data_IF_094766782065
#
_entry.id   IF_094766782065
#
_cell.length_a   1.000
_cell.length_b   1.000
_cell.length_c   1.000
_cell.angle_alpha   90.00
_cell.angle_beta   90.00
_cell.angle_gamma   90.00
#
_symmetry.space_group_name_H-M   'P 1'
#
loop_
_entity.id
_entity.type
_entity.pdbx_description
1 polymer ?
#
# COMPACT_ATOMS: atom_id res chain seq x y z
N UNK A 1 -16.15 23.59 19.59
CA UNK A 1 -16.08 23.78 18.00
C UNK A 1 -17.48 22.87 18.21
N UNK A 2 -18.42 23.72 17.02
CA UNK A 2 -19.38 23.95 16.28
C UNK A 2 -19.67 22.37 15.78
N UNK A 3 -19.98 21.11 15.88
CA UNK A 3 -20.66 19.89 15.68
C UNK A 3 -20.76 20.69 14.08
N UNK A 4 -20.06 20.85 12.52
CA UNK A 4 -20.96 20.37 11.95
C UNK A 4 -21.78 19.45 11.24
N UNK A 5 -23.11 19.79 10.75
CA UNK A 5 -23.79 18.52 10.61
C UNK A 5 -23.13 18.03 9.33
N UNK A 6 -23.24 17.10 9.56
CA UNK A 6 -22.16 16.13 8.40
C UNK A 6 -23.22 15.76 7.60
N UNK A 7 -23.04 16.02 5.82
CA UNK A 7 -23.97 16.14 5.02
C UNK A 7 -23.80 14.22 4.24
N UNK A 8 -25.14 14.10 4.25
CA UNK A 8 -24.64 12.58 3.75
C UNK A 8 -26.26 12.21 3.17
N UNK A 9 -25.95 11.58 1.98
CA UNK A 9 -26.98 11.25 0.73
C UNK A 9 -26.25 10.23 -0.44
N UNK A 10 -27.40 9.04 -0.08
CA UNK A 10 -26.76 8.36 -1.60
C UNK A 10 -27.18 8.84 -2.71
N UNK A 11 -26.03 8.78 -3.61
CA UNK A 11 -25.50 9.40 -4.79
C UNK A 11 -25.96 7.82 -5.72
N UNK A 12 -25.58 7.22 -5.53
CA UNK A 12 -25.99 5.86 -6.49
C UNK A 12 -26.48 4.68 -5.69
N UNK A 13 -26.72 3.71 -6.48
CA UNK A 13 -27.29 2.53 -5.88
C UNK A 13 -26.05 1.36 -6.07
N UNK A 14 -26.15 0.30 -5.56
CA UNK A 14 -25.45 -0.94 -5.80
C UNK A 14 -24.88 -1.62 -6.91
N UNK A 15 -25.50 -1.08 -7.96
CA UNK A 15 -25.12 -1.44 -9.29
C UNK A 15 -23.97 -1.24 -10.30
N UNK A 16 -23.55 0.15 -9.54
CA UNK A 16 -22.12 0.96 -10.27
C UNK A 16 -21.32 -0.36 -9.97
N UNK A 17 -20.06 -0.35 -10.34
CA UNK A 17 -19.10 -0.62 -9.79
C UNK A 17 -17.85 0.15 -9.11
N UNK A 18 -16.89 0.09 -8.46
CA UNK A 18 -16.06 1.05 -8.09
C UNK A 18 -15.66 1.62 -9.06
N UNK A 19 -14.53 0.48 -9.86
CA UNK A 19 -13.81 1.02 -11.50
C UNK A 19 -15.09 2.07 -12.48
N UNK A 20 -16.09 1.92 -12.48
CA UNK A 20 -17.00 2.96 -12.85
C UNK A 20 -16.98 4.22 -12.45
N UNK A 21 -17.48 4.04 -10.94
CA UNK A 21 -17.31 5.58 -10.51
C UNK A 21 -16.00 6.24 -10.91
N UNK A 22 -14.74 5.81 -10.74
CA UNK A 22 -13.70 5.72 -10.58
C UNK A 22 -13.18 6.60 -12.15
N UNK A 23 -13.52 5.72 -12.87
CA UNK A 23 -13.95 6.48 -14.26
C UNK A 23 -14.71 7.49 -14.56
N UNK A 24 -15.71 7.76 -14.00
CA UNK A 24 -16.74 8.60 -13.94
C UNK A 24 -15.61 10.06 -13.70
N UNK A 25 -15.19 9.73 -12.34
CA UNK A 25 -14.22 10.98 -11.68
C UNK A 25 -13.31 11.36 -12.51
N UNK A 26 -12.58 10.26 -13.66
CA UNK A 26 -11.06 10.20 -13.58
C UNK A 26 -11.27 12.20 -14.31
N UNK A 27 -11.52 13.01 -14.14
CA UNK A 27 -11.07 14.53 -14.39
C UNK A 27 -10.33 14.87 -13.21
N UNK A 28 -10.75 14.21 -12.06
CA UNK A 28 -10.22 14.82 -10.47
C UNK A 28 -8.47 14.15 -10.23
N UNK A 29 -7.66 15.02 -10.42
CA UNK A 29 -6.62 14.53 -10.46
C UNK A 29 -6.15 13.82 -8.75
N UNK A 30 -6.60 14.32 -7.65
CA UNK A 30 -6.19 13.90 -6.49
C UNK A 30 -7.02 12.39 -6.22
N UNK A 31 -7.14 11.28 -6.75
CA UNK A 31 -8.91 10.27 -6.80
C UNK A 31 -7.94 9.39 -6.20
N UNK A 32 -8.49 8.86 -5.05
CA UNK A 32 -8.23 7.76 -3.68
C UNK A 32 -9.14 6.67 -4.04
N UNK A 33 -8.89 5.26 -3.93
CA UNK A 33 -9.80 4.20 -3.71
C UNK A 33 -9.52 3.91 -2.84
N UNK A 34 -9.44 3.00 -1.55
CA UNK A 34 -9.01 1.96 -0.20
C UNK A 34 -10.35 1.04 -0.42
N UNK A 35 -9.64 -0.31 -0.46
CA UNK A 35 -10.86 -1.74 -0.40
C UNK A 35 -10.97 -1.62 1.21
N UNK A 36 -9.99 -1.32 2.33
CA UNK A 36 -10.21 -1.05 3.77
C UNK A 36 -10.97 -2.00 3.71
N UNK A 37 -10.55 -3.46 3.62
CA UNK A 37 -11.18 -4.62 3.79
C UNK A 37 -12.66 -4.98 3.36
N UNK A 38 -13.82 -4.95 4.52
CA UNK A 38 -15.17 -5.11 3.86
C UNK A 38 -15.88 -3.20 3.61
N UNK A 39 -14.92 -2.13 4.15
CA UNK A 39 -15.31 -0.62 3.78
C UNK A 39 -14.82 -0.16 2.93
N UNK A 40 -14.85 -0.34 1.73
CA UNK A 40 -14.54 0.67 0.69
C UNK A 40 -14.89 2.29 1.00
N UNK A 41 -13.93 2.78 0.39
CA UNK A 41 -13.77 4.43 0.04
C UNK A 41 -13.54 5.09 -0.69
N UNK A 42 -14.12 5.52 -1.80
CA UNK A 42 -13.57 6.63 -2.64
C UNK A 42 -13.72 7.67 -2.22
N UNK A 43 -12.36 8.75 -2.37
CA UNK A 43 -11.76 10.07 -1.64
C UNK A 43 -11.61 10.93 -2.91
N UNK A 44 -11.76 12.08 -2.85
CA UNK A 44 -11.52 13.56 -3.76
C UNK A 44 -11.86 14.12 -3.47
N UNK A 45 -11.02 15.46 -4.15
CA UNK A 45 -10.94 16.96 -3.44
C UNK A 45 -10.60 17.06 -2.20
N UNK A 46 -9.27 16.77 -2.27
CA UNK A 46 -8.95 17.39 -0.75
C UNK A 46 -8.81 18.74 -0.62
N UNK A 47 -9.28 18.66 0.89
CA UNK A 47 -9.02 20.47 1.14
C UNK A 47 -7.45 21.44 1.07
N UNK A 48 -6.68 19.95 1.64
CA UNK A 48 -4.84 20.55 1.14
C UNK A 48 -4.34 19.19 0.88
N UNK A 49 -3.64 19.31 0.11
CA UNK A 49 -2.22 18.24 0.31
C UNK A 49 -0.90 18.32 0.04
N UNK A 50 -0.04 17.11 0.32
CA UNK A 50 0.78 17.83 0.21
C UNK A 50 1.82 16.72 -0.38
N UNK A 51 2.66 17.11 -1.53
CA UNK A 51 3.54 15.58 -2.31
C UNK A 51 4.77 16.16 -1.86
N UNK A 52 6.06 14.94 -2.04
CA UNK A 52 7.03 15.03 -1.90
C UNK A 52 7.91 14.37 -3.48
N UNK A 53 8.20 15.34 -3.96
CA UNK A 53 8.62 14.59 -5.14
C UNK A 53 10.28 15.90 -5.52
N UNK A 54 11.20 15.18 -6.06
CA UNK A 54 11.93 15.49 -6.53
C UNK A 54 13.32 16.08 -5.58
N UNK A 55 13.11 15.17 -4.20
CA UNK A 55 13.66 16.25 -2.92
C UNK A 55 13.15 16.96 -2.74
N UNK A 56 11.69 17.42 -2.84
CA UNK A 56 11.27 18.79 -2.06
C UNK A 56 9.66 18.61 -2.17
N UNK A 57 9.64 19.11 -0.78
CA UNK A 57 8.32 19.14 -0.57
C UNK A 57 7.41 20.52 -1.43
N UNK A 58 5.87 20.04 -1.77
CA UNK A 58 5.22 21.19 -2.48
C UNK A 58 3.59 20.72 -1.68
N UNK A 59 3.56 22.19 -1.55
CA UNK A 59 2.34 22.27 -0.10
C UNK A 59 1.05 22.79 -1.11
N UNK A 60 -0.36 22.39 -1.60
CA UNK A 60 -1.29 22.82 -1.71
C UNK A 60 -3.04 22.99 -1.22
N UNK A 61 -3.51 24.26 -1.51
CA UNK A 61 -4.95 24.11 -0.98
C UNK A 61 -5.95 24.69 -1.95
N UNK A 62 -6.63 23.97 -1.74
CA UNK A 62 -8.11 24.04 -3.16
C UNK A 62 -8.90 25.18 -2.57
N UNK A 63 -9.33 26.26 -3.76
CA UNK A 63 -9.29 27.38 -4.06
C UNK A 63 -11.53 26.92 -3.92
N UNK A 64 -12.27 27.91 -3.74
CA UNK A 64 -13.64 27.56 -3.87
C UNK A 64 -14.06 27.25 -5.18
N UNK A 65 -13.51 27.13 -6.17
CA UNK A 65 -13.14 27.23 -7.53
C UNK A 65 -13.52 25.23 -8.02
N UNK A 66 -12.55 24.71 -6.56
CA UNK A 66 -11.60 23.04 -6.83
C UNK A 66 -10.40 23.29 -7.73
N UNK A 67 -10.18 24.38 -7.70
CA UNK A 67 -9.17 24.46 -8.38
C UNK A 67 -7.93 24.19 -6.98
N UNK A 68 -6.48 23.74 -7.62
CA UNK A 68 -5.51 23.84 -6.49
C UNK A 68 -4.05 25.09 -6.35
N UNK A 69 -3.79 25.71 -5.36
CA UNK A 69 -3.14 26.72 -5.32
C UNK A 69 -1.90 26.29 -4.56
N UNK A 70 -0.45 25.98 -5.15
CA UNK A 70 0.62 26.30 -4.45
C UNK A 70 0.67 27.16 -3.36
N UNK A 71 0.94 26.66 -1.96
CA UNK A 71 1.10 27.27 -0.40
C UNK A 71 2.46 27.54 -0.07
N UNK A 72 2.98 28.68 -0.09
CA UNK A 72 4.41 28.81 0.37
C UNK A 72 4.69 28.14 1.65
N UNK A 73 3.83 28.30 2.36
CA UNK A 73 3.96 27.67 3.47
C UNK A 73 3.65 26.00 4.03
N UNK A 74 5.18 25.63 4.70
CA UNK A 74 4.87 24.42 5.25
C UNK A 74 4.00 24.09 6.20
N UNK A 75 2.92 23.70 5.81
CA UNK A 75 1.83 23.00 6.89
C UNK A 75 1.99 21.74 7.25
N UNK A 76 2.21 21.50 8.28
CA UNK A 76 1.80 19.80 9.32
C UNK A 76 0.79 19.37 8.88
N UNK A 77 0.22 18.90 7.79
CA UNK A 77 -0.85 18.30 7.41
C UNK A 77 -1.06 17.39 8.85
N UNK A 78 -0.51 16.41 8.96
CA UNK A 78 -0.56 15.70 10.57
C UNK A 78 -0.95 16.29 11.65
N UNK A 79 -0.85 17.52 12.10
CA UNK A 79 -1.57 18.32 12.59
C UNK A 79 -2.83 18.19 12.92
N UNK A 80 -3.38 17.64 11.79
CA UNK A 80 -5.12 17.56 11.45
C UNK A 80 -5.60 16.40 12.45
N UNK A 81 -4.62 15.66 12.85
CA UNK A 81 -4.67 14.23 13.51
C UNK A 81 -4.85 14.45 14.72
N UNK A 82 -6.08 14.44 15.46
CA UNK A 82 -5.79 14.31 16.97
C UNK A 82 -6.91 13.34 17.65
N UNK A 83 -5.60 12.24 18.41
CA UNK A 83 -6.07 11.36 18.73
C UNK A 83 -7.17 11.46 20.08
N UNK A 84 -8.46 10.68 20.04
CA UNK A 84 -9.40 10.71 20.61
C UNK A 84 -9.11 9.70 21.40
N UNK A 85 -10.27 9.66 22.91
CA UNK A 85 -10.50 8.93 23.59
C UNK A 85 -12.28 8.12 23.22
N UNK A 86 -12.77 8.95 22.73
CA UNK A 86 -14.34 8.28 21.82
C UNK A 86 -13.72 7.11 20.89
N UNK A 87 -14.97 6.43 21.09
CA UNK A 87 -15.42 5.18 20.04
C UNK A 87 -15.51 5.62 18.81
N UNK A 88 -14.75 5.39 17.52
CA UNK A 88 -15.47 5.91 16.78
C UNK A 88 -15.48 4.37 15.28
N UNK A 89 -16.64 3.91 14.50
CA UNK A 89 -16.34 3.27 13.55
C UNK A 89 -14.90 3.28 12.47
N UNK A 90 -14.78 1.41 12.41
CA UNK A 90 -13.44 0.88 11.62
C UNK A 90 -13.06 1.45 10.22
N UNK A 91 -14.17 2.39 9.89
CA UNK A 91 -13.90 2.95 8.62
C UNK A 91 -13.64 4.55 8.23
N UNK A 92 -12.98 4.75 7.63
CA UNK A 92 -12.65 6.18 7.03
C UNK A 92 -13.67 7.17 7.05
N UNK A 93 -14.14 8.26 8.49
CA UNK A 93 -14.79 9.42 8.30
C UNK A 93 -14.64 10.29 7.96
N UNK A 94 -13.65 10.92 7.64
CA UNK A 94 -12.49 12.18 7.07
C UNK A 94 -11.60 11.89 8.06
N UNK A 95 -10.66 12.38 7.23
CA UNK A 95 -8.73 12.67 7.66
C UNK A 95 -8.06 12.33 6.59
N UNK A 96 -6.66 11.97 6.58
CA UNK A 96 -5.71 12.02 6.20
C UNK A 96 -5.80 10.77 4.99
N UNK A 97 -5.76 10.89 3.58
CA UNK A 97 -5.25 9.33 2.71
C UNK A 97 -4.00 9.77 2.20
N UNK A 98 -3.14 9.03 1.68
CA UNK A 98 -2.03 9.03 0.83
C UNK A 98 -1.46 7.66 1.02
N UNK A 99 -0.36 7.68 0.37
CA UNK A 99 1.30 6.67 0.67
C UNK A 99 2.60 7.60 0.83
N UNK A 100 2.99 6.37 1.48
CA UNK A 100 4.84 6.84 1.74
C UNK A 100 5.51 6.16 1.19
N UNK A 101 6.68 6.10 0.43
CA UNK A 101 7.12 5.60 -0.53
C UNK A 101 8.09 4.78 0.39
N UNK A 102 9.02 3.43 -0.74
CA UNK A 102 9.91 3.28 0.01
C UNK A 102 11.31 4.26 0.59
N UNK A 103 11.90 4.94 -1.24
CA UNK A 103 12.89 5.62 -0.92
C UNK A 103 12.23 6.97 0.20
N UNK A 104 10.99 7.51 0.55
CA UNK A 104 10.86 8.59 1.44
C UNK A 104 11.44 7.70 2.58
N UNK A 105 10.44 6.73 3.06
CA UNK A 105 10.73 6.30 4.40
C UNK A 105 12.40 6.16 4.92
N UNK A 106 13.32 5.28 3.94
CA UNK A 106 14.78 4.86 3.70
C UNK A 106 15.28 6.17 3.88
N UNK A 107 14.86 7.06 3.78
CA UNK A 107 15.94 8.17 3.54
C UNK A 107 16.17 8.96 5.06
N UNK A 108 15.26 8.47 5.82
CA UNK A 108 14.92 9.26 7.25
C UNK A 108 16.09 7.96 7.91
N UNK A 109 16.63 7.34 7.66
CA UNK A 109 17.93 6.49 8.39
C UNK A 109 19.22 5.84 7.28
N UNK A 110 19.17 5.97 6.16
CA UNK A 110 20.30 5.71 5.58
C UNK A 110 20.24 6.62 4.52
N UNK A 111 20.90 7.10 3.67
CA UNK A 111 21.47 7.65 2.45
C UNK A 111 21.29 6.46 1.02
N UNK A 112 19.82 6.75 0.64
CA UNK A 112 19.29 6.27 -0.65
C UNK A 112 18.96 7.18 -1.70
N UNK A 113 18.57 6.62 -2.88
CA UNK A 113 18.41 6.85 -4.40
C UNK A 113 16.79 6.99 -4.40
N UNK A 114 16.60 8.03 -4.70
CA UNK A 114 14.66 8.63 -4.70
C UNK A 114 14.39 8.46 -6.20
N UNK A 115 13.26 8.00 -6.48
CA UNK A 115 12.94 8.14 -8.03
C UNK A 115 12.26 9.60 -8.22
N UNK A 116 12.43 9.64 -9.38
CA UNK A 116 11.73 11.40 -9.61
C UNK A 116 10.55 11.52 -9.39
N UNK A 117 9.78 10.31 -9.48
CA UNK A 117 7.88 10.46 -9.20
C UNK A 117 7.63 11.04 -7.96
N UNK A 118 6.24 11.34 -7.25
CA UNK A 118 6.18 11.28 -6.07
C UNK A 118 6.88 10.10 -5.12
N UNK A 119 6.75 10.47 -3.63
CA UNK A 119 7.03 9.67 -2.57
C UNK A 119 6.46 9.65 -1.29
N UNK A 120 6.04 10.84 -1.60
CA UNK A 120 5.14 11.21 -0.64
C UNK A 120 4.16 11.69 -0.92
N UNK A 121 2.39 11.29 -0.63
CA UNK A 121 1.42 12.43 -1.15
C UNK A 121 0.63 11.74 0.26
N UNK A 122 0.42 13.11 1.10
CA UNK A 122 -0.85 12.73 1.92
C UNK A 122 -2.38 14.32 1.31
N UNK A 123 -3.09 13.73 1.22
CA UNK A 123 -4.25 14.62 1.41
C UNK A 123 -5.18 14.92 2.35
N UNK A 124 -6.05 15.68 3.04
CA UNK A 124 -6.77 15.87 3.84
C UNK A 124 -7.83 15.72 3.39
N UNK A 125 -8.75 14.68 3.26
CA UNK A 125 -10.36 14.58 2.93
C UNK A 125 -11.29 14.92 3.55
N UNK A 126 -12.60 15.46 3.79
CA UNK A 126 -14.24 15.98 4.14
C UNK A 126 -15.35 15.32 3.26
N UNK A 127 -14.50 14.61 1.96
CA UNK A 127 -15.38 14.59 1.18
C UNK A 127 -15.36 12.96 0.68
N UNK A 128 -16.27 12.06 0.97
CA UNK A 128 -15.68 10.86 -0.02
C UNK A 128 -17.03 10.21 -0.09
N UNK A 129 -17.13 9.17 -0.80
CA UNK A 129 -18.18 8.15 -0.94
C UNK A 129 -17.64 7.07 -0.36
N UNK A 130 -18.38 6.29 1.09
CA UNK A 130 -18.30 4.92 1.11
C UNK A 130 -19.63 4.00 1.19
N UNK A 131 -19.18 2.51 0.71
CA UNK A 131 -19.77 1.54 0.27
C UNK A 131 -21.10 1.41 1.48
N UNK A 132 -22.44 1.39 1.45
CA UNK A 132 -23.42 0.42 1.85
C UNK A 132 -24.19 -0.28 1.43
N UNK A 133 -25.10 -0.85 2.34
CA UNK A 133 -25.82 -2.14 1.61
C UNK A 133 -26.72 -1.67 0.93
N UNK A 134 -27.15 -0.32 1.02
CA UNK A 134 -28.04 0.70 0.02
C UNK A 134 -27.30 1.37 -1.38
N UNK A 135 -26.11 1.35 -1.51
CA UNK A 135 -25.20 1.91 -2.47
C UNK A 135 -24.53 2.65 -2.09
N UNK A 136 -23.61 3.80 -2.80
CA UNK A 136 -22.65 4.45 -2.28
C UNK A 136 -23.04 6.09 -1.60
N UNK A 137 -22.66 5.71 -0.52
CA UNK A 137 -23.23 7.24 0.25
C UNK A 137 -22.47 8.14 0.22
N UNK A 138 -22.90 9.26 -0.63
CA UNK A 138 -21.91 10.35 -0.22
C UNK A 138 -21.64 10.95 0.55
N UNK A 139 -20.56 11.60 1.95
CA UNK A 139 -20.40 11.90 3.34
C UNK A 139 -19.43 13.21 3.07
N UNK A 140 -19.81 14.41 3.80
CA UNK A 140 -19.33 15.02 3.69
C UNK A 140 -19.32 16.48 4.94
N UNK A 141 -18.17 16.70 5.52
CA UNK A 141 -17.87 17.56 6.23
C UNK A 141 -17.25 19.14 5.98
N UNK A 142 -17.16 19.67 4.65
CA UNK A 142 -16.96 20.07 3.34
C UNK A 142 -17.93 21.45 4.30
N UNK A 143 -17.52 22.45 3.76
CA UNK A 143 -18.52 23.50 3.86
C UNK A 143 -19.12 23.75 2.71
N UNK A 144 -18.29 23.53 1.41
CA UNK A 144 -19.24 23.08 0.13
C UNK A 144 -19.71 22.05 -0.43
N UNK A 145 -19.94 20.88 0.84
CA UNK A 145 -20.33 19.95 0.57
C UNK A 145 -21.88 19.61 -0.08
N UNK A 146 -22.75 20.17 -0.61
CA UNK A 146 -23.43 20.26 -1.18
C UNK A 146 -22.68 20.88 -3.13
N UNK A 147 -22.34 21.52 -2.86
CA UNK A 147 -21.95 21.87 -4.20
C UNK A 147 -20.58 21.10 -4.73
N UNK A 148 -19.92 20.19 -3.59
CA UNK A 148 -19.32 18.95 -4.34
C UNK A 148 -20.37 17.96 -4.56
N UNK A 149 -21.12 17.84 -3.50
CA UNK A 149 -22.29 16.77 -3.92
C UNK A 149 -22.59 16.87 -5.89
N UNK A 150 -23.10 17.89 -6.01
CA UNK A 150 -23.88 18.31 -7.50
C UNK A 150 -23.00 17.60 -8.34
N UNK A 151 -21.37 18.64 -8.08
CA UNK A 151 -20.31 17.83 -8.88
C UNK A 151 -20.72 16.61 -9.07
N UNK A 152 -20.10 15.96 -8.25
CA UNK A 152 -19.57 14.34 -8.45
C UNK A 152 -21.02 13.71 -9.05
N UNK A 153 -22.41 14.14 -8.28
CA UNK A 153 -23.19 13.55 -9.01
C UNK A 153 -23.37 13.98 -10.54
N UNK A 154 -23.19 15.25 -11.54
CA UNK A 154 -23.21 15.51 -12.52
C UNK A 154 -22.13 14.69 -13.14
N UNK A 155 -20.79 13.69 -12.62
CA UNK A 155 -19.78 13.38 -13.54
C UNK A 155 -20.46 11.55 -13.47
N UNK A 156 -20.89 11.11 -12.81
CA UNK A 156 -21.37 9.79 -12.07
C UNK A 156 -22.67 9.69 -13.22
N UNK A 157 -23.49 10.82 -13.57
CA UNK A 157 -25.03 10.84 -14.72
C UNK A 157 -24.61 10.99 -16.17
N UNK A 158 -23.07 11.18 -15.65
CA UNK A 158 -22.43 11.23 -17.85
C UNK A 158 -21.35 10.42 -17.84
N UNK A 159 -21.87 8.95 -18.64
CA UNK A 159 -21.31 8.03 -19.53
C UNK A 159 -19.88 8.29 -19.48
N UNK A 160 -18.54 8.23 -19.00
CA UNK A 160 -17.05 9.04 -19.21
C UNK A 160 -16.88 7.46 -20.13
N UNK A 161 -16.49 7.59 -21.56
CA UNK A 161 -16.07 6.75 -22.32
C UNK A 161 -14.17 7.25 -22.02
N UNK A 162 -13.72 5.89 -21.30
CA UNK A 162 -12.26 5.57 -21.22
C UNK A 162 -11.72 6.08 -22.33
N UNK A 163 -11.29 7.65 -22.37
CA UNK A 163 -10.27 7.74 -23.09
C UNK A 163 -8.62 7.60 -23.50
N UNK A 164 -8.41 6.65 -22.45
CA UNK A 164 -7.24 7.30 -22.39
C UNK A 164 -6.98 5.26 -22.04
N UNK A 165 -6.84 4.17 -22.32
CA UNK A 165 -6.20 2.75 -22.21
C UNK A 165 -4.92 2.85 -22.15
N UNK A 166 -4.81 1.62 -21.14
CA UNK A 166 -3.61 1.17 -20.89
C UNK A 166 -2.98 0.41 -21.75
N UNK A 167 -1.58 1.10 -22.32
CA UNK A 167 -1.26 0.33 -23.99
C UNK A 167 0.39 -0.06 -23.45
N UNK A 168 1.12 -0.96 -23.58
CA UNK A 168 2.04 -1.42 -23.36
C UNK A 168 2.99 -1.17 -24.79
N UNK A 169 3.89 -0.58 -24.31
CA UNK A 169 5.17 -1.01 -25.93
C UNK A 169 5.51 -2.09 -26.28
N UNK A 170 5.70 -2.99 -25.14
CA UNK A 170 6.30 -4.38 -24.83
C UNK A 170 5.88 -5.01 -23.51
N UNK A 171 6.44 -6.17 -23.66
CA UNK A 171 6.14 -6.93 -22.32
C UNK A 171 6.91 -6.58 -21.46
N UNK A 172 6.74 -6.56 -20.17
CA UNK A 172 7.52 -6.19 -19.02
C UNK A 172 8.75 -7.21 -18.56
N UNK A 173 10.00 -6.44 -18.89
CA UNK A 173 11.22 -6.57 -18.99
C UNK A 173 12.04 -6.75 -17.47
N UNK A 174 12.77 -7.43 -16.80
CA UNK A 174 13.06 -7.91 -15.95
C UNK A 174 14.16 -7.06 -15.53
N UNK A 175 14.65 -6.17 -14.88
CA UNK A 175 15.99 -5.62 -14.70
C UNK A 175 17.14 -6.13 -14.56
N UNK A 176 17.34 -7.01 -13.87
CA UNK A 176 18.63 -8.02 -13.78
C UNK A 176 18.30 -9.39 -14.53
N UNK A 177 19.33 -9.55 -15.00
CA UNK A 177 19.87 -10.93 -16.07
C UNK A 177 19.77 -12.23 -14.48
N UNK A 178 19.36 -13.18 -14.89
CA UNK A 178 19.86 -13.97 -13.73
C UNK A 178 21.07 -14.02 -13.34
N UNK A 179 22.39 -13.82 -14.18
CA UNK A 179 23.69 -14.18 -13.64
C UNK A 179 23.77 -12.97 -12.38
N UNK A 180 23.35 -11.73 -12.88
CA UNK A 180 23.46 -10.42 -11.83
C UNK A 180 22.48 -10.40 -10.75
N UNK A 181 21.52 -11.37 -10.45
CA UNK A 181 20.62 -11.28 -9.63
C UNK A 181 21.68 -12.38 -8.60
N UNK A 182 22.11 -13.39 -9.29
CA UNK A 182 22.89 -14.62 -8.67
C UNK A 182 24.36 -13.81 -8.19
N UNK A 183 24.80 -12.49 -8.59
CA UNK A 183 26.26 -11.87 -7.69
C UNK A 183 25.27 -11.32 -6.64
N UNK A 184 23.90 -10.84 -6.92
CA UNK A 184 23.72 -10.02 -5.62
C UNK A 184 23.17 -11.19 -4.82
N UNK A 185 22.65 -12.23 -4.65
CA UNK A 185 22.74 -12.85 -3.86
C UNK A 185 24.18 -13.55 -2.99
N UNK A 186 24.86 -13.71 -4.01
CA UNK A 186 26.21 -14.26 -3.85
C UNK A 186 26.60 -13.07 -2.65
N UNK A 187 26.85 -11.62 -2.88
CA UNK A 187 27.34 -10.74 -1.83
C UNK A 187 26.26 -11.03 -0.70
N UNK A 188 24.75 -11.02 -0.80
CA UNK A 188 23.82 -11.00 0.43
C UNK A 188 24.35 -12.07 1.47
N UNK A 189 24.84 -13.66 1.08
CA UNK A 189 25.54 -14.45 1.34
C UNK A 189 26.66 -14.22 2.14
N UNK A 190 27.64 -13.49 1.25
CA UNK A 190 28.82 -13.18 2.11
C UNK A 190 28.55 -11.98 3.66
N UNK A 191 27.52 -11.30 3.13
CA UNK A 191 27.05 -10.09 4.40
C UNK A 191 26.30 -11.26 5.36
N UNK A 192 25.81 -12.29 5.31
CA UNK A 192 25.05 -13.01 6.42
C UNK A 192 26.21 -13.49 7.12
N UNK A 193 27.42 -14.15 6.19
CA UNK A 193 28.32 -15.08 6.95
C UNK A 193 29.18 -14.19 7.93
N UNK A 194 29.30 -13.02 7.58
CA UNK A 194 30.16 -11.79 7.67
C UNK A 194 29.63 -11.37 8.92
N UNK A 195 27.80 -11.75 9.60
CA UNK A 195 27.34 -11.10 10.75
C UNK A 195 26.70 -9.75 10.20
N UNK A 196 26.70 -9.50 9.48
CA UNK A 196 26.44 -8.24 8.99
C UNK A 196 24.50 -7.51 9.40
N UNK A 197 24.20 -9.10 9.06
CA UNK A 197 22.67 -9.20 8.74
C UNK A 197 22.74 -11.21 9.03
N UNK A 198 20.93 -11.13 9.52
CA UNK A 198 20.26 -12.53 9.36
C UNK A 198 19.76 -12.83 8.16
N UNK A 199 19.12 -11.40 7.39
CA UNK A 199 18.05 -11.58 6.86
C UNK A 199 18.38 -10.11 5.91
N UNK A 200 18.33 -10.50 4.04
CA UNK A 200 17.72 -9.34 3.21
C UNK A 200 16.95 -9.73 2.40
N UNK A 201 15.78 -8.54 2.22
CA UNK A 201 14.90 -8.61 1.38
C UNK A 201 15.35 -8.32 0.10
N UNK A 202 15.91 -8.99 -1.04
CA UNK A 202 16.53 -8.61 -2.26
C UNK A 202 15.37 -9.21 -3.20
N UNK A 203 15.29 -7.84 -3.92
CA UNK A 203 14.13 -7.69 -5.40
C UNK A 203 14.82 -7.13 -6.11
N UNK A 204 13.80 -7.31 -7.36
CA UNK A 204 13.91 -7.04 -8.56
C UNK A 204 13.24 -6.11 -9.25
N UNK A 205 13.23 -4.92 -10.43
CA UNK A 205 12.04 -4.15 -10.95
C UNK A 205 11.84 -5.05 -12.32
N UNK A 206 10.62 -4.89 -12.65
CA UNK A 206 10.06 -5.34 -13.91
C UNK A 206 8.99 -4.04 -14.24
N UNK A 207 9.91 -3.61 -15.37
CA UNK A 207 9.38 -1.98 -16.06
C UNK A 207 8.81 -2.31 -17.72
N UNK A 208 7.96 -1.24 -18.30
CA UNK A 208 8.12 -1.70 -19.56
C UNK A 208 7.41 0.52 -20.04
N UNK A 209 7.50 0.58 -21.12
CA UNK A 209 6.66 1.41 -21.77
C UNK A 209 5.78 1.63 -21.74
N UNK A 210 4.94 2.47 -21.25
CA UNK A 210 3.38 2.67 -21.06
C UNK A 210 2.60 3.64 -21.53
N UNK A 211 1.69 3.84 -22.14
CA UNK A 211 0.59 5.04 -22.78
C UNK A 211 -0.38 4.82 -22.09
N UNK A 212 -1.54 5.89 -21.90
CA UNK A 212 -2.78 5.50 -21.04
C UNK A 212 -2.65 5.76 -19.54
N UNK A 213 -3.50 5.04 -19.28
CA UNK A 213 -3.97 5.53 -17.52
C UNK A 213 -4.20 3.68 -16.75
N UNK A 214 -3.59 3.85 -15.86
CA UNK A 214 -3.94 2.26 -15.31
C UNK A 214 -5.01 1.73 -14.47
N UNK A 215 -5.69 3.12 -14.40
CA UNK A 215 -7.24 3.42 -14.30
C UNK A 215 -8.22 2.36 -15.28
N UNK A 216 -8.25 2.50 -16.23
CA UNK A 216 -8.32 1.44 -17.40
C UNK A 216 -8.24 0.04 -17.36
N UNK A 217 -7.75 -0.40 -16.45
CA UNK A 217 -7.28 -1.89 -16.05
C UNK A 217 -7.23 -2.21 -15.03
N UNK A 218 -7.70 -1.77 -13.87
CA UNK A 218 -7.56 -1.75 -12.23
C UNK A 218 -8.96 -2.76 -11.79
N UNK A 219 -10.02 -3.05 -12.80
CA UNK A 219 -10.73 -3.85 -12.35
C UNK A 219 -10.15 -5.28 -12.54
N UNK A 220 -9.98 -5.22 -13.35
CA UNK A 220 -9.11 -6.71 -13.89
C UNK A 220 -7.82 -7.13 -12.73
N UNK A 221 -6.87 -5.95 -12.49
CA UNK A 221 -6.64 -6.42 -11.81
C UNK A 221 -6.82 -6.65 -9.91
N UNK A 222 -7.87 -6.44 -9.86
CA UNK A 222 -8.32 -6.41 -7.97
C UNK A 222 -9.65 -7.58 -8.35
N UNK A 223 -10.06 -7.98 -9.73
CA UNK A 223 -10.79 -9.42 -9.92
C UNK A 223 -9.59 -10.74 -9.48
N UNK A 224 -8.44 -10.37 -10.19
CA UNK A 224 -7.15 -11.24 -10.50
C UNK A 224 -6.81 -11.65 -9.16
N UNK A 225 -6.94 -10.57 -7.73
CA UNK A 225 -5.95 -10.91 -6.61
C UNK A 225 -6.79 -11.17 -5.71
N UNK A 226 -7.99 -10.25 -5.72
CA UNK A 226 -9.16 -10.23 -4.48
C UNK A 226 -8.57 -10.02 -3.00
N UNK A 227 -7.60 -9.08 -3.27
CA UNK A 227 -6.62 -8.49 -1.89
C UNK A 227 -7.04 -7.70 -1.22
N UNK A 228 -7.56 -7.86 0.12
CA UNK A 228 -8.23 -7.11 1.43
C UNK A 228 -7.65 -5.48 1.17
N UNK A 229 -6.75 -5.17 1.17
CA UNK A 229 -5.38 -4.13 1.35
C UNK A 229 -5.71 -3.04 -0.04
N UNK A 230 -6.33 -3.84 -1.40
CA UNK A 230 -6.49 -3.04 -2.42
C UNK A 230 -6.64 -1.47 -2.65
N UNK A 231 -5.99 -1.13 -3.47
CA UNK A 231 -6.14 0.85 -3.71
C UNK A 231 -5.42 0.86 -4.71
N UNK A 232 -6.17 2.20 -5.08
CA UNK A 232 -5.95 3.53 -6.39
C UNK A 232 -5.52 4.68 -5.54
N UNK A 233 -4.23 5.09 -6.18
CA UNK A 233 -4.30 7.01 -6.21
C UNK A 233 -3.95 7.47 -7.64
N UNK A 234 -4.17 8.30 -7.80
CA UNK A 234 -3.83 9.65 -8.64
C UNK A 234 -3.43 10.61 -8.67
N UNK A 235 -1.91 11.30 -8.76
CA UNK A 235 -1.67 12.58 -8.55
C UNK A 235 -0.84 12.87 -10.01
N UNK A 236 -1.65 13.69 -10.78
CA UNK A 236 -1.08 14.37 -11.81
C UNK A 236 -0.70 12.99 -12.79
N UNK A 237 0.60 13.22 -13.40
CA UNK A 237 1.15 12.17 -14.32
C UNK A 237 1.36 10.22 -13.28
N UNK A 238 0.98 10.94 -12.17
CA UNK A 238 1.50 8.97 -11.04
C UNK A 238 0.07 8.45 -10.82
N UNK A 239 -0.02 7.10 -11.04
CA UNK A 239 -0.69 6.48 -10.71
C UNK A 239 -0.11 5.35 -9.80
N UNK A 240 -0.57 4.71 -8.87
CA UNK A 240 -0.15 3.42 -8.02
C UNK A 240 -1.78 2.78 -7.87
N UNK A 241 -2.09 1.71 -8.27
CA UNK A 241 -2.27 0.81 -8.36
C UNK A 241 -1.73 -0.84 -7.22
N UNK A 242 -2.30 -0.45 -5.88
CA UNK A 242 -2.14 -1.78 -5.32
C UNK A 242 -3.58 -3.04 -5.11
N UNK A 243 -2.49 -4.03 -5.15
CA UNK A 243 -3.40 -5.44 -4.93
C UNK A 243 -2.74 -6.15 -3.63
N UNK A 244 -2.60 -5.44 -2.42
CA UNK A 244 -1.72 -5.65 -1.54
C UNK A 244 -2.73 -6.69 -0.59
N UNK A 245 -2.16 -7.97 -0.19
CA UNK A 245 -2.97 -8.77 0.47
C UNK A 245 -2.31 -8.23 2.50
N UNK A 246 -1.64 -7.40 2.69
CA UNK A 246 -0.95 -7.79 3.63
C UNK A 246 -1.31 -5.96 4.12
N UNK A 247 -1.64 -6.08 5.44
CA UNK A 247 -1.88 -5.58 6.54
C UNK A 247 -0.39 -4.62 7.31
N UNK A 248 -0.24 -3.52 7.40
CA UNK A 248 1.07 -2.97 8.06
C UNK A 248 1.23 -2.68 9.43
N UNK A 249 0.04 -1.70 9.58
CA UNK A 249 -0.44 -1.29 10.91
C UNK A 249 -1.92 -0.70 11.04
N UNK A 250 -2.59 -0.91 11.82
CA UNK A 250 -3.92 -0.53 12.01
C UNK A 250 -4.17 0.14 13.70
N UNK A 251 -4.20 1.43 13.31
CA UNK A 251 -4.37 2.22 14.47
C UNK A 251 -5.56 2.55 15.11
N UNK A 252 -6.48 1.50 15.81
CA UNK A 252 -7.79 1.39 16.98
C UNK A 252 -7.89 2.37 17.63
N UNK A 253 -9.34 2.80 17.62
CA UNK A 253 -9.49 2.89 19.25
C UNK A 253 -8.71 2.52 20.53
N UNK A 254 -9.13 3.14 21.54
CA UNK A 254 -8.09 3.02 23.02
C UNK A 254 -6.89 3.38 22.37
N UNK A 255 -6.02 3.94 21.33
CA UNK A 255 -4.52 3.74 21.18
C UNK A 255 -3.99 3.03 20.76
N UNK A 256 -4.69 1.73 20.85
CA UNK A 256 -4.74 0.47 20.31
C UNK A 256 -3.77 0.35 19.03
N UNK A 257 -2.71 -0.07 18.65
CA UNK A 257 -1.99 -0.77 17.36
C UNK A 257 -1.87 -2.23 17.15
N UNK A 258 -2.38 -2.88 15.94
CA UNK A 258 -2.13 -3.97 15.33
C UNK A 258 -1.29 -3.85 14.24
N UNK A 259 -0.34 -5.20 14.09
CA UNK A 259 0.06 -5.52 12.75
C UNK A 259 -0.12 -6.77 12.65
N UNK A 260 -0.05 -7.52 11.42
CA UNK A 260 -0.79 -8.62 10.91
C UNK A 260 0.54 -9.08 9.54
N UNK A 261 2.14 -9.33 10.26
CA UNK A 261 2.59 -9.78 9.08
C UNK A 261 2.54 -10.97 8.82
N UNK A 262 2.68 -11.56 7.69
CA UNK A 262 2.32 -12.82 6.84
C UNK A 262 3.70 -13.15 6.52
N UNK A 263 3.85 -14.11 6.71
CA UNK A 263 5.00 -15.52 5.98
C UNK A 263 4.55 -16.80 5.91
N UNK A 264 4.93 -17.49 4.89
CA UNK A 264 4.64 -18.59 4.45
C UNK A 264 3.21 -18.62 2.98
N UNK A 265 3.15 -19.30 2.44
CA UNK A 265 1.46 -19.17 1.58
C UNK A 265 1.99 -20.52 0.63
N UNK A 266 0.19 -21.46 0.79
CA UNK A 266 0.24 -22.64 0.49
C UNK A 266 -1.35 -22.08 -0.54
N UNK A 267 -0.98 -22.89 -1.61
CA UNK A 267 -2.29 -22.59 -2.74
C UNK A 267 -3.27 -23.29 -2.06
N UNK A 268 -4.71 -23.26 -2.10
CA UNK A 268 -5.82 -23.84 -2.08
C UNK A 268 -6.70 -24.46 -3.28
N UNK A 269 -7.11 -25.77 -2.82
CA UNK A 269 -7.45 -26.65 -3.54
C UNK A 269 -9.06 -26.87 -3.68
N UNK A 270 -9.29 -27.26 -4.70
CA UNK A 270 -11.08 -27.63 -4.95
C UNK A 270 -11.44 -28.37 -4.21
N UNK A 271 -10.53 -29.34 -4.13
CA UNK A 271 -10.80 -30.92 -3.14
C UNK A 271 -10.44 -30.80 -1.72
N UNK A 272 -11.34 -31.15 -0.88
CA UNK A 272 -10.97 -30.83 0.30
C UNK A 272 -10.13 -31.51 1.19
N UNK A 273 -9.55 -32.71 0.52
CA UNK A 273 -8.71 -33.50 1.28
C UNK A 273 -7.07 -33.00 0.72
N UNK A 274 -7.15 -32.08 -0.59
CA UNK A 274 -6.00 -31.57 -0.85
C UNK A 274 -5.43 -30.33 0.08
N UNK A 275 -6.59 -29.24 -0.18
CA UNK A 275 -7.04 -28.08 0.66
C UNK A 275 -6.26 -28.31 2.11
N UNK A 276 -7.09 -29.30 2.88
CA UNK A 276 -6.29 -29.68 4.20
C UNK A 276 -4.90 -29.96 4.55
N UNK A 277 -4.63 -30.73 3.15
CA UNK A 277 -2.95 -31.49 3.31
C UNK A 277 -2.05 -29.98 2.67
N UNK A 278 -2.41 -28.89 2.22
CA UNK A 278 -2.39 -27.63 1.82
C UNK A 278 -2.02 -26.67 3.14
N UNK A 279 -2.69 -26.50 4.00
CA UNK A 279 -2.66 -26.32 5.04
C UNK A 279 -1.83 -26.32 6.39
N UNK A 280 -2.42 -28.23 6.40
CA UNK A 280 -1.36 -28.52 7.38
C UNK A 280 0.02 -28.42 7.04
N UNK A 281 0.37 -28.47 5.43
CA UNK A 281 1.73 -28.47 5.80
C UNK A 281 2.71 -27.01 5.87
N UNK A 282 1.48 -25.98 5.55
CA UNK A 282 2.06 -24.74 5.85
C UNK A 282 2.22 -24.52 7.38
N UNK A 283 1.01 -25.08 7.90
CA UNK A 283 0.94 -25.35 10.15
C UNK A 283 2.10 -25.67 10.47
N UNK A 284 2.89 -26.67 9.71
CA UNK A 284 4.42 -27.49 9.92
C UNK A 284 5.30 -27.25 9.60
N UNK A 285 5.29 -25.99 8.86
CA UNK A 285 6.55 -25.65 8.32
C UNK A 285 7.58 -24.95 9.02
N UNK A 286 8.79 -25.52 9.62
CA UNK A 286 9.62 -25.24 10.35
C UNK A 286 10.34 -23.85 10.32
N UNK A 287 10.60 -23.91 8.60
CA UNK A 287 11.18 -22.56 8.00
C UNK A 287 10.39 -22.17 7.79
N UNK A 288 9.20 -21.20 7.66
CA UNK A 288 8.49 -20.96 7.56
C UNK A 288 7.46 -20.18 8.51
N UNK A 289 7.55 -21.31 9.93
CA UNK A 289 7.67 -20.97 11.40
C UNK A 289 9.02 -19.78 11.67
N UNK A 290 9.91 -20.22 11.79
CA UNK A 290 11.57 -19.34 11.91
C UNK A 290 11.38 -17.88 11.67
N UNK A 291 11.11 -17.72 10.58
CA UNK A 291 10.75 -16.45 9.38
C UNK A 291 9.66 -15.93 10.32
N UNK A 292 8.67 -16.37 10.69
CA UNK A 292 7.36 -15.88 10.63
C UNK A 292 8.05 -15.23 11.98
N UNK A 293 8.58 -15.96 13.32
CA UNK A 293 9.00 -15.48 14.45
C UNK A 293 10.12 -14.43 14.31
N UNK A 294 10.80 -14.40 13.39
CA UNK A 294 11.99 -13.32 13.24
C UNK A 294 11.26 -11.98 13.37
N UNK A 295 10.27 -11.76 12.21
CA UNK A 295 9.67 -11.05 12.04
C UNK A 295 8.50 -10.42 12.77
N UNK A 296 7.80 -11.40 13.35
CA UNK A 296 7.21 -10.74 14.73
C UNK A 296 8.18 -10.47 16.11
N UNK A 297 9.45 -10.77 16.08
CA UNK A 297 10.24 -10.06 16.76
C UNK A 297 10.72 -8.88 17.09
N UNK A 298 10.81 -8.63 15.22
CA UNK A 298 11.37 -7.33 14.47
C UNK A 298 10.14 -6.02 15.11
N UNK A 299 9.27 -6.26 14.65
CA UNK A 299 7.84 -5.59 14.48
C UNK A 299 7.74 -5.38 16.34
N UNK A 300 7.59 -6.15 17.51
CA UNK A 300 7.44 -6.08 18.60
C UNK A 300 8.46 -5.00 18.86
N UNK A 301 9.67 -5.54 18.53
CA UNK A 301 10.93 -4.18 18.75
C UNK A 301 10.00 -3.01 18.42
N UNK A 302 9.81 -2.73 16.95
CA UNK A 302 9.61 -1.65 16.51
C UNK A 302 8.38 -0.59 16.89
N UNK A 303 7.34 -1.88 17.11
CA UNK A 303 6.21 -0.87 17.77
C UNK A 303 6.62 -0.54 19.32
N UNK A 304 7.35 -1.67 20.61
CA UNK A 304 7.59 -0.99 21.88
C UNK A 304 8.15 0.19 21.99
N UNK A 305 8.72 1.01 21.10
CA UNK A 305 9.47 2.35 21.21
C UNK A 305 8.25 3.03 21.43
N UNK A 306 7.42 3.34 21.04
CA UNK A 306 5.73 3.94 21.06
C UNK A 306 4.86 3.73 22.08
N UNK A 307 5.04 2.34 22.53
CA UNK A 307 4.12 1.76 23.41
C UNK A 307 4.24 1.63 24.74
N UNK A 308 3.04 2.12 25.33
CA UNK A 308 2.97 1.66 27.02
C UNK A 308 3.75 0.43 27.30
N UNK A 309 4.38 0.47 28.37
CA UNK A 309 5.31 -0.21 29.08
C UNK A 309 4.53 -1.88 29.35
N UNK A 310 4.90 -2.95 28.51
CA UNK A 310 4.13 -3.79 29.34
C UNK A 310 2.68 -4.34 27.83
N UNK A 311 2.58 -3.36 27.13
CA UNK A 311 1.62 -3.46 26.02
C UNK A 311 1.42 -4.45 25.07
N UNK A 312 2.77 -4.44 25.16
CA UNK A 312 3.63 -5.04 23.42
C UNK A 312 2.96 -6.69 23.91
N UNK A 313 2.06 -7.38 22.83
CA UNK A 313 2.03 -8.59 22.94
C UNK A 313 1.58 -9.19 21.51
N UNK A 314 1.81 -10.72 21.63
CA UNK A 314 1.56 -11.31 20.46
C UNK A 314 0.01 -12.70 20.47
N UNK A 315 -0.75 -11.83 20.50
CA UNK A 315 -2.25 -12.74 20.64
C UNK A 315 -1.80 -13.79 19.81
N UNK A 316 -1.73 -13.83 18.93
CA UNK A 316 -1.73 -14.76 17.53
C UNK A 316 -0.29 -15.44 16.35
N UNK A 317 0.33 -16.17 17.34
CA UNK A 317 1.47 -16.74 16.23
C UNK A 317 1.22 -17.94 15.29
N UNK A 318 1.63 -17.98 14.07
CA UNK A 318 1.43 -19.14 12.89
C UNK A 318 -0.04 -19.48 12.59
N UNK A 319 -0.94 -18.43 13.09
CA UNK A 319 -2.68 -18.71 12.97
C UNK A 319 -2.52 -19.01 11.00
N UNK A 320 -2.92 -19.82 10.51
CA UNK A 320 -3.50 -20.32 9.54
C UNK A 320 -5.20 -19.16 8.83
N UNK A 321 -4.71 -18.50 8.07
CA UNK A 321 -5.95 -17.27 7.19
C UNK A 321 -6.15 -17.77 5.77
N UNK A 322 -7.57 -18.45 5.78
CA UNK A 322 -7.38 -18.77 4.39
C UNK A 322 -8.34 -17.85 3.30
N UNK A 323 -7.60 -17.46 2.21
CA UNK A 323 -8.32 -16.87 0.92
C UNK A 323 -9.21 -17.00 -0.04
N UNK A 324 -9.52 -16.97 -0.73
CA UNK A 324 -10.16 -17.33 -1.85
C UNK A 324 -9.44 -18.50 -2.51
N UNK A 325 -7.83 -17.92 -2.84
CA UNK A 325 -6.72 -18.45 -3.24
C UNK A 325 -5.78 -19.15 -3.15
N UNK A 326 -5.40 -18.90 -1.57
CA UNK A 326 -4.21 -19.31 -1.03
C UNK A 326 -4.43 -19.45 0.70
N UNK A 327 -4.01 -20.36 1.49
CA UNK A 327 -3.55 -19.85 2.69
C UNK A 327 -2.42 -19.21 3.33
N UNK A 328 -2.51 -18.43 3.66
CA UNK A 328 -1.35 -17.77 4.26
C UNK A 328 -1.25 -18.04 6.04
N UNK A 329 0.30 -17.94 6.38
CA UNK A 329 0.03 -18.41 8.11
C UNK A 329 0.86 -16.88 8.49
N UNK A 330 -0.52 -16.43 9.52
CA UNK A 330 -0.32 -15.06 10.26
C UNK A 330 0.06 -14.65 11.18
N UNK A 331 0.95 -14.12 11.55
CA UNK A 331 0.84 -13.84 13.12
C UNK A 331 0.30 -12.18 13.65
N UNK A 332 -0.11 -12.13 14.90
CA UNK A 332 -0.49 -10.44 15.59
C UNK A 332 -0.13 -10.10 16.36
N UNK A 333 0.55 -9.08 16.39
CA UNK A 333 1.10 -7.94 17.43
C UNK A 333 0.43 -6.74 17.88
N UNK A 334 0.53 -6.92 19.04
CA UNK A 334 -0.59 -5.53 19.32
C UNK A 334 -0.32 -4.45 20.37
N UNK A 335 0.13 -3.44 20.19
CA UNK A 335 0.07 -2.77 21.44
C UNK A 335 -0.54 -1.59 21.60
N UNK A 336 -0.25 -0.40 22.75
CA UNK A 336 -1.00 0.54 22.93
C UNK A 336 -0.06 1.54 23.08
N UNK A 337 -0.40 2.92 22.58
CA UNK A 337 0.29 3.42 21.96
C UNK A 337 0.30 4.64 23.37
N UNK A 338 1.54 5.19 23.46
CA UNK A 338 1.76 6.33 25.05
C UNK A 338 1.31 7.03 24.25
N UNK A 339 0.07 8.00 25.28
CA UNK A 339 -0.61 8.96 25.10
C UNK A 339 -0.29 10.45 24.36
N UNK A 340 1.53 10.41 24.53
CA UNK A 340 1.96 11.94 23.72
C UNK A 340 2.26 10.98 22.62
N UNK A 341 2.05 10.20 22.00
CA UNK A 341 2.88 9.66 20.20
C UNK A 341 1.86 9.87 19.80
N UNK A 342 2.22 10.53 18.39
CA UNK A 342 1.44 10.94 17.58
C UNK A 342 1.17 9.76 16.56
N UNK A 343 0.03 9.13 15.81
CA UNK A 343 -0.19 8.36 15.21
C UNK A 343 0.92 8.13 13.95
N UNK A 344 0.99 9.12 13.34
CA UNK A 344 1.85 9.74 11.60
C UNK A 344 3.15 9.38 12.35
N UNK A 345 3.51 9.82 13.31
CA UNK A 345 5.41 9.45 13.79
C UNK A 345 5.35 7.85 14.01
N UNK A 346 4.73 7.11 14.27
CA UNK A 346 4.68 5.74 14.76
C UNK A 346 4.83 5.45 12.86
N UNK A 347 3.62 5.32 12.18
CA UNK A 347 3.86 4.72 10.87
C UNK A 347 5.27 5.31 10.41
N UNK A 348 5.41 6.64 10.26
CA UNK A 348 7.01 6.83 9.14
C UNK A 348 8.31 6.50 9.96
N UNK A 349 7.95 5.65 11.55
CA UNK A 349 9.54 5.23 12.16
C UNK A 349 9.26 3.95 11.81
N UNK A 350 8.32 3.36 12.11
CA UNK A 350 8.00 2.00 11.42
C UNK A 350 8.24 1.53 9.85
N UNK A 351 8.49 2.87 9.66
CA UNK A 351 8.73 2.58 7.62
C UNK A 351 9.88 2.80 7.57
N UNK A 352 10.62 1.79 6.67
CA UNK A 352 10.08 0.51 6.29
C UNK A 352 9.85 -0.51 7.10
N UNK A 353 9.18 -1.18 6.56
CA UNK A 353 8.79 -2.53 7.70
C UNK A 353 10.02 -3.37 7.68
N UNK A 354 10.33 -4.27 8.72
CA UNK A 354 11.00 -5.27 8.83
C UNK A 354 10.33 -6.10 7.99
N UNK A 355 9.81 -6.67 7.44
CA UNK A 355 9.11 -8.07 7.16
C UNK A 355 9.85 -7.57 5.18
N UNK A 356 10.10 -6.34 4.80
CA UNK A 356 10.37 -5.84 3.58
C UNK A 356 11.54 -5.57 3.36
N UNK A 357 12.56 -5.34 4.43
CA UNK A 357 13.84 -4.64 4.13
C UNK A 357 14.72 -6.02 5.09
N UNK A 358 14.74 -6.38 6.05
CA UNK A 358 15.46 -7.71 6.81
C UNK A 358 15.98 -7.02 8.41
N UNK A 359 16.81 -8.01 9.15
CA UNK A 359 17.47 -7.85 10.33
C UNK A 359 19.13 -7.22 10.33
N UNK A 360 19.79 -6.67 11.08
CA UNK A 360 18.82 -5.46 11.63
C UNK A 360 18.84 -4.39 10.55
N UNK A 361 17.43 -3.79 10.64
CA UNK A 361 17.21 -3.20 9.80
C UNK A 361 17.81 -1.83 9.28
N UNK A 362 18.55 -1.20 9.77
CA UNK A 362 19.22 -0.30 9.48
C UNK A 362 20.52 -0.63 8.33
N UNK A 363 21.01 -2.00 8.92
CA UNK A 363 22.10 -2.52 7.92
C UNK A 363 21.75 -3.37 6.77
N UNK A 364 20.25 -3.68 7.17
CA UNK A 364 19.61 -4.18 5.65
C UNK A 364 19.14 -3.28 4.85
N UNK A 365 19.29 -1.66 5.29
CA UNK A 365 18.80 -0.99 4.05
C UNK A 365 20.04 -0.26 3.34
N UNK A 366 20.94 -0.48 4.32
CA UNK A 366 22.41 -0.17 3.46
C UNK A 366 22.90 -1.19 2.97
N UNK A 367 22.90 -1.99 2.56
CA UNK A 367 22.76 -3.33 1.73
C UNK A 367 21.77 -3.46 0.32
N UNK A 368 20.83 -3.23 1.13
CA UNK A 368 19.91 -3.13 -0.12
C UNK A 368 20.04 -2.08 -1.76
N UNK A 369 20.22 -0.60 -0.77
CA UNK A 369 21.12 0.51 -1.70
C UNK A 369 22.44 -0.39 -2.14
N UNK A 370 23.08 -0.47 -1.98
CA UNK A 370 24.41 -0.80 -2.15
C UNK A 370 24.12 -2.17 -3.56
N UNK A 371 23.53 -3.31 -3.22
CA UNK A 371 23.20 -4.32 -4.21
C UNK A 371 22.04 -4.10 -5.20
N UNK A 372 20.71 -3.60 -5.03
CA UNK A 372 19.59 -3.14 -5.49
C UNK A 372 20.34 -2.01 -6.40
N UNK A 373 21.18 -0.81 -6.40
CA UNK A 373 21.28 0.05 -7.44
C UNK A 373 20.28 0.95 -7.97
N UNK A 374 18.61 0.83 -7.47
CA UNK A 374 18.16 1.56 -7.82
C UNK A 374 16.71 1.73 -6.85
N UNK A 375 16.25 2.85 -7.00
CA UNK A 375 15.05 3.31 -6.06
C UNK A 375 13.77 2.40 -6.41
N UNK A 376 13.21 1.84 -5.04
CA UNK A 376 12.09 0.92 -5.47
C UNK A 376 10.88 2.13 -5.27
N UNK A 377 10.77 2.97 -5.18
CA UNK A 377 9.48 3.84 -4.98
C UNK A 377 8.81 3.43 -4.42
N UNK A 378 6.96 3.68 -4.59
CA UNK A 378 6.35 2.85 -3.60
C UNK A 378 6.29 1.57 -3.02
N UNK A 379 6.98 0.81 -4.03
CA UNK A 379 7.18 -0.94 -3.53
C UNK A 379 7.43 -0.53 -2.27
N UNK A 380 7.48 -1.71 -1.52
CA UNK A 380 7.92 -1.49 0.10
C UNK A 380 7.05 -0.78 0.88
N UNK A 381 6.63 0.51 0.57
CA UNK A 381 6.29 1.78 1.18
C UNK A 381 4.90 1.45 1.55
N UNK A 382 3.82 2.49 2.11
CA UNK A 382 2.53 1.85 2.66
C UNK A 382 1.72 3.09 2.20
N UNK A 383 0.15 2.68 1.81
CA UNK A 383 -0.65 3.49 1.56
C UNK A 383 -2.24 3.11 2.61
N UNK A 384 -2.63 4.12 2.75
CA UNK A 384 -3.44 4.36 3.60
C UNK A 384 -3.88 5.47 4.16
N UNK A 385 -4.89 5.70 5.74
CA UNK A 385 -5.63 6.75 5.92
C UNK A 385 -5.28 6.81 7.45
N UNK A 386 -5.44 7.75 8.11
CA UNK A 386 -5.92 8.73 9.49
C UNK A 386 -7.45 8.81 9.58
N UNK A 387 -8.24 8.80 10.07
CA UNK A 387 -9.39 9.63 10.41
C UNK A 387 -8.96 10.71 11.32
N UNK A 388 -9.69 11.77 11.91
CA UNK A 388 -9.50 12.58 12.42
C UNK A 388 -9.13 12.58 13.90
N UNK A 389 -9.45 11.23 14.53
CA UNK A 389 -9.68 11.33 15.77
C UNK A 389 -7.93 10.26 16.03
N UNK A 390 -7.28 9.60 15.00
CA UNK A 390 -6.12 8.89 14.93
C UNK A 390 -6.51 7.78 14.79
N UNK A 391 -7.30 7.53 14.96
CA UNK A 391 -7.47 5.93 13.92
C UNK A 391 -7.43 5.80 12.61
N UNK A 392 -7.09 4.56 11.98
CA UNK A 392 -6.61 4.38 10.23
C UNK A 392 -5.94 3.38 10.40
N UNK A 393 -5.98 2.51 9.45
CA UNK A 393 -5.57 1.57 8.48
C UNK A 393 -3.97 1.50 7.06
N UNK A 394 -3.10 1.18 7.32
CA UNK A 394 -2.14 1.11 6.19
C UNK A 394 -1.50 -0.04 6.03
N UNK A 395 -1.43 -0.27 5.02
CA UNK A 395 -1.14 -1.75 4.07
C UNK A 395 0.28 -1.50 3.90
N UNK A 396 0.67 -2.84 3.13
CA UNK A 396 2.41 -3.00 2.88
C UNK A 396 2.56 -2.93 1.40
N UNK A 397 3.40 -1.62 0.72
CA UNK A 397 3.03 -1.51 -1.01
C UNK A 397 3.62 -2.93 -1.88
N UNK A 398 3.20 -4.28 -1.35
CA UNK A 398 3.56 -5.41 -2.35
C UNK A 398 2.33 -5.68 -2.96
N UNK A 399 3.02 -6.57 -4.48
CA UNK A 399 2.09 -6.52 -5.46
C UNK A 399 1.20 -5.32 -6.23
N UNK A 400 2.08 -4.53 -5.85
CA UNK A 400 1.39 -2.97 -6.15
C UNK A 400 1.88 -2.70 -7.81
N UNK A 401 1.80 -1.66 -8.87
CA UNK A 401 1.92 -1.31 -9.84
C UNK A 401 2.08 0.18 -10.18
N UNK A 402 3.14 0.55 -9.93
CA UNK A 402 3.17 2.07 -10.04
C UNK A 402 3.57 2.68 -11.51
N UNK A 403 2.85 3.79 -12.54
CA UNK A 403 3.16 3.81 -13.41
C UNK A 403 3.38 5.35 -13.24
N UNK A 404 4.57 6.26 -14.21
CA UNK A 404 4.85 7.77 -13.84
C UNK A 404 5.26 7.93 -15.19
N UNK A 405 4.45 9.20 -15.82
CA UNK A 405 4.54 9.10 -17.31
C UNK A 405 4.43 7.72 -17.90
N UNK A 406 5.48 8.07 -19.11
CA UNK A 406 5.54 6.69 -20.13
C UNK A 406 6.26 5.39 -19.57
N UNK A 407 6.30 5.41 -18.19
CA UNK A 407 6.58 4.07 -17.58
C UNK A 407 6.00 3.32 -16.67
N UNK A 408 5.68 2.46 -16.74
CA UNK A 408 4.84 1.50 -15.58
C UNK A 408 6.01 0.55 -15.25
N UNK A 409 5.69 0.35 -13.60
CA UNK A 409 6.82 -0.86 -12.82
C UNK A 409 6.27 -1.30 -12.04
N UNK A 410 6.75 -2.57 -11.88
CA UNK A 410 6.62 -4.03 -10.89
C UNK A 410 7.79 -4.59 -10.06
N UNK A 411 7.41 -4.60 -8.63
CA UNK A 411 8.51 -4.88 -7.88
C UNK A 411 8.34 -5.96 -6.93
N UNK A 412 9.26 -7.46 -7.19
CA UNK A 412 9.26 -8.86 -6.38
C UNK A 412 10.42 -9.22 -5.67
N UNK A 413 10.43 -9.73 -4.53
CA UNK A 413 11.37 -10.47 -4.30
C UNK A 413 11.30 -11.14 -2.83
N UNK A 414 12.73 -11.86 -2.48
CA UNK A 414 12.20 -12.49 -1.23
C UNK A 414 12.78 -12.49 -0.08
N UNK A 415 12.93 -12.45 1.03
CA UNK A 415 13.93 -12.67 2.00
C UNK A 415 15.09 -13.72 2.07
N UNK A 416 16.36 -13.25 1.79
CA UNK A 416 17.55 -14.13 1.38
C UNK A 416 17.69 -14.54 3.06
N UNK A 417 17.98 -15.85 3.86
CA UNK A 417 18.57 -15.87 4.95
C UNK A 417 19.99 -16.78 3.69
N UNK A 418 20.72 -17.54 5.41
CA UNK A 418 22.02 -17.79 5.03
C UNK A 418 21.63 -19.57 4.76
N UNK A 419 20.18 -20.39 4.88
CA UNK A 419 19.30 -21.41 4.56
C UNK A 419 18.80 -21.33 2.75
N UNK A 420 18.87 -20.18 2.27
CA UNK A 420 18.43 -19.77 1.17
C UNK A 420 19.34 -20.08 0.13
N UNK A 421 18.20 -20.60 -0.93
CA UNK A 421 18.90 -21.52 -2.45
C UNK A 421 18.79 -20.30 -3.51
N UNK A 422 19.89 -19.73 -4.51
CA UNK A 422 19.67 -19.15 -5.25
C UNK A 422 18.72 -19.30 -6.37
N UNK A 423 18.75 -20.68 -7.10
CA UNK A 423 17.63 -20.70 -8.12
C UNK A 423 16.35 -20.50 -7.58
N UNK A 424 16.04 -21.12 -6.53
CA UNK A 424 14.57 -21.30 -5.56
C UNK A 424 14.03 -19.40 -5.45
N UNK A 425 15.19 -18.68 -4.98
CA UNK A 425 14.85 -16.96 -4.55
C UNK A 425 14.79 -16.20 -5.53
N UNK A 426 15.41 -16.79 -6.95
CA UNK A 426 15.04 -16.20 -8.22
C UNK A 426 14.00 -16.24 -8.78
N UNK A 427 13.65 -17.39 -8.83
CA UNK A 427 12.01 -18.13 -9.35
C UNK A 427 11.44 -17.74 -8.50
N UNK A 428 11.35 -17.76 -7.48
CA UNK A 428 10.03 -16.51 -5.86
C UNK A 428 9.95 -15.46 -6.61
N UNK A 429 10.73 -14.26 -7.14
CA UNK A 429 10.89 -13.17 -7.50
C UNK A 429 9.46 -13.47 -8.75
N UNK A 430 9.76 -14.57 -9.78
CA UNK A 430 8.52 -14.45 -10.90
C UNK A 430 7.27 -14.72 -10.22
N UNK A 431 7.37 -15.79 -9.73
CA UNK A 431 6.12 -16.69 -9.03
C UNK A 431 5.23 -15.47 -7.93
N UNK A 432 5.78 -14.64 -7.41
CA UNK A 432 4.99 -14.50 -6.96
C UNK A 432 4.13 -13.01 -7.38
N UNK A 433 4.45 -12.40 -8.57
CA UNK A 433 4.46 -11.06 -9.83
C UNK A 433 3.63 -12.16 -10.85
N UNK A 434 3.90 -13.44 -11.31
CA UNK A 434 3.73 -13.93 -12.73
C UNK A 434 2.16 -13.40 -12.96
N UNK A 435 0.77 -13.37 -11.49
CA UNK A 435 -0.34 -13.97 -12.64
C UNK A 435 -0.49 -11.70 -13.12
N UNK A 436 0.03 -11.26 -12.03
CA UNK A 436 0.32 -9.46 -12.39
C UNK A 436 0.51 -9.29 -13.25
N UNK A 437 2.30 -9.72 -13.89
CA UNK A 437 2.67 -9.74 -15.07
C UNK A 437 2.14 -10.10 -16.66
N UNK A 438 1.71 -11.76 -16.28
CA UNK A 438 0.83 -11.30 -16.93
C UNK A 438 -0.53 -11.24 -17.62
N UNK A 439 -1.20 -10.56 -16.75
CA UNK A 439 -1.65 -9.86 -16.71
C UNK A 439 -1.78 -8.54 -17.38
N UNK A 440 -0.83 -7.76 -17.04
CA UNK A 440 -0.31 -6.51 -17.67
C UNK A 440 0.56 -6.68 -18.51
N UNK A 441 1.05 -7.96 -19.58
CA UNK A 441 1.86 -7.95 -20.43
C UNK A 441 0.41 -8.33 -21.69
N UNK A 442 -0.98 -8.32 -21.19
CA UNK A 442 -1.97 -8.69 -22.50
C UNK A 442 -2.25 -7.08 -23.01
N UNK A 443 -2.10 -5.95 -21.98
CA UNK A 443 -2.13 -4.75 -22.49
C UNK A 443 -0.94 -4.04 -23.98
N UNK A 444 -0.01 -5.27 -24.21
CA UNK A 444 0.93 -5.02 -25.40
C UNK A 444 0.21 -4.44 -26.66
N UNK A 445 0.69 -3.54 -27.27
CA UNK A 445 0.23 -3.71 -28.72
C UNK A 445 0.89 -4.72 -29.69
N UNK A 446 -0.04 -5.32 -30.47
CA UNK A 446 -0.33 -6.49 -31.39
C UNK A 446 -0.21 -4.82 -32.24
N UNK A 447 0.42 -4.87 -33.17
CA UNK A 447 1.07 -4.35 -34.26
C UNK A 447 -0.23 -5.00 -35.41
N UNK A 448 -0.70 -3.90 -35.40
CA UNK A 448 -2.01 -4.60 -36.60
C UNK A 448 -0.72 -4.51 -38.10
N UNK A 449 -0.64 -5.98 -38.74
CA UNK A 449 -0.18 -5.85 -39.53
C UNK A 449 -0.63 -5.14 -41.02
#
# INVERSE_FOLDING_TARGET
MTISQSFKKIICDSSLSVSHILQALNELTQLVYLQNVDAPVIAFLPERYQVFQKKQHFFFQRTQDFCYIHDDKEIDISSNIQPSSEQKEASFSGGLIGFVSYDYAAQQHVPVQIKSQPSLFLGLYSSYLQWTDAGWLFCSSDSQAERIYRKIESYLLQPSALTHPLQLASICQARWTETQYKQAFQKVQEYIKAGDCYQINLTQEFTAKAHGQLLSAIEEFWQLTDAPYSGYLRIDDFELLSCSPELFIDFQTHRKIITKPIKGTMPRYADPVLDEQSKQRLMTSEKDQAENVMIVDLLRNDLSVYAETGSVKTPKLFNIESFNQVHHMVSEVEATLKAEVHPFHVLLSALPGGSITGAPKIRAMQIIEELEGAPRGAYCGSMGYFNFDGTGSWNILIRSIQKFQDEVSLWAGGGITIASECEAEYQECFDKVSALLNLLNTFVQTNAE
#
